data_IF_487221353627
#
_entry.id   IF_487221353627
#
_cell.length_a   1.000
_cell.length_b   1.000
_cell.length_c   1.000
_cell.angle_alpha   90.00
_cell.angle_beta   90.00
_cell.angle_gamma   90.00
#
_symmetry.space_group_name_H-M   'P 1'
#
loop_
_entity.id
_entity.type
_entity.pdbx_description
1 polymer ?
#
# COMPACT_ATOMS: atom_id res chain seq x y z
N UNK A 1 14.92 41.54 18.75
CA UNK A 1 13.54 41.30 19.21
C UNK A 1 12.98 40.14 18.68
N UNK A 2 12.58 39.08 19.77
CA UNK A 2 11.96 38.01 19.70
C UNK A 2 11.03 37.87 19.12
N UNK A 3 11.27 37.05 17.71
CA UNK A 3 9.69 36.68 16.87
C UNK A 3 9.41 35.13 17.84
N UNK A 4 7.91 35.79 18.26
CA UNK A 4 7.12 34.19 18.84
C UNK A 4 7.01 33.35 17.97
N UNK A 5 7.67 32.12 18.60
CA UNK A 5 7.52 31.02 18.00
C UNK A 5 6.29 30.62 17.68
N UNK A 6 5.99 30.67 16.46
CA UNK A 6 4.09 30.25 16.07
C UNK A 6 4.67 28.87 16.08
N UNK A 7 3.86 27.99 17.33
CA UNK A 7 3.43 26.62 17.26
C UNK A 7 2.24 26.18 16.62
N UNK A 8 1.73 25.58 15.80
CA UNK A 8 0.41 24.49 15.58
C UNK A 8 0.55 23.09 16.03
N UNK A 9 -0.63 23.10 16.30
CA UNK A 9 -0.85 21.30 16.98
C UNK A 9 -2.49 21.13 16.12
N UNK A 10 -1.99 20.21 15.18
CA UNK A 10 -3.24 19.51 15.05
C UNK A 10 -3.52 18.48 15.44
N UNK A 11 -4.34 17.73 15.67
CA UNK A 11 -4.43 16.60 16.05
C UNK A 11 -5.88 16.05 16.10
N UNK A 12 -6.11 14.37 15.83
CA UNK A 12 -6.82 14.11 15.36
C UNK A 12 -7.34 13.30 14.17
N UNK A 13 -8.37 12.25 13.74
CA UNK A 13 -8.51 11.77 12.81
C UNK A 13 -9.62 12.86 12.07
N UNK A 14 -9.78 13.84 11.74
CA UNK A 14 -10.61 14.99 11.42
C UNK A 14 -9.60 15.64 10.43
N UNK A 15 -8.39 15.72 10.94
CA UNK A 15 -7.14 16.28 10.04
C UNK A 15 -6.56 15.38 8.93
N UNK A 16 -6.89 15.95 7.86
CA UNK A 16 -6.71 15.90 6.55
C UNK A 16 -5.74 16.42 5.69
N UNK A 17 -4.92 15.99 4.45
CA UNK A 17 -3.97 16.47 3.72
C UNK A 17 -4.27 18.08 3.24
N UNK A 18 -5.67 18.11 3.34
CA UNK A 18 -5.69 19.70 2.89
C UNK A 18 -5.82 20.26 3.89
N UNK A 19 -5.70 19.89 5.77
CA UNK A 19 -5.37 20.74 6.82
C UNK A 19 -4.10 21.13 6.80
N UNK A 20 -2.96 20.22 6.35
CA UNK A 20 -1.38 20.53 6.51
C UNK A 20 -1.31 21.10 5.36
N UNK A 21 -2.02 21.55 3.82
CA UNK A 21 -1.56 22.26 2.99
C UNK A 21 -2.04 23.17 3.43
N UNK A 22 -2.87 24.19 3.94
CA UNK A 22 -3.47 25.22 4.48
C UNK A 22 -2.65 25.99 5.31
N UNK A 23 -1.76 25.27 6.09
CA UNK A 23 -1.02 25.78 6.78
C UNK A 23 0.58 26.58 6.20
N UNK A 24 0.68 26.32 4.64
CA UNK A 24 1.57 26.74 4.26
C UNK A 24 1.36 28.33 3.82
N UNK A 25 0.18 29.05 3.92
CA UNK A 25 -0.94 29.79 3.94
C UNK A 25 -0.20 31.09 5.23
N UNK A 26 0.56 30.63 6.38
CA UNK A 26 0.68 30.88 7.73
C UNK A 26 2.62 31.01 7.59
N UNK A 27 2.80 31.98 6.87
CA UNK A 27 4.35 32.48 6.33
C UNK A 27 5.02 32.66 8.12
N UNK A 28 4.67 32.55 8.98
CA UNK A 28 5.23 32.66 10.56
C UNK A 28 5.56 31.36 11.40
N UNK A 29 4.79 30.11 10.80
CA UNK A 29 4.93 28.91 11.63
C UNK A 29 6.54 28.34 11.52
N UNK A 30 6.86 28.07 12.97
CA UNK A 30 8.39 27.76 13.24
C UNK A 30 7.79 25.90 13.86
N UNK A 31 6.92 25.87 13.88
CA UNK A 31 6.45 24.45 14.84
C UNK A 31 5.73 23.47 14.41
N UNK A 32 5.28 22.74 14.02
CA UNK A 32 4.22 22.35 13.40
C UNK A 32 3.99 20.17 14.10
N UNK A 33 3.14 20.39 14.94
CA UNK A 33 2.76 19.23 15.58
C UNK A 33 1.90 18.33 14.75
N UNK A 34 2.13 17.29 14.13
CA UNK A 34 1.07 16.53 14.04
C UNK A 34 0.53 15.54 14.69
N UNK A 35 -0.88 15.03 15.49
CA UNK A 35 -1.04 13.50 16.63
C UNK A 35 -1.92 13.62 16.28
N UNK A 36 -1.91 11.90 15.66
CA UNK A 36 -3.39 11.31 15.50
C UNK A 36 -3.75 11.37 14.75
N UNK A 37 -2.84 11.73 13.31
CA UNK A 37 -4.00 12.06 12.23
C UNK A 37 -3.91 11.52 11.06
N UNK A 38 -4.81 10.36 11.28
CA UNK A 38 -4.90 9.42 10.59
C UNK A 38 -5.50 9.34 9.21
N UNK A 39 -5.87 10.85 8.67
CA UNK A 39 -6.33 11.49 7.53
C UNK A 39 -5.37 11.97 6.55
N UNK A 40 -3.84 12.36 7.20
CA UNK A 40 -2.77 12.67 6.77
C UNK A 40 -2.23 11.42 6.06
N UNK A 41 -1.80 11.46 4.82
CA UNK A 41 -0.85 10.82 4.04
C UNK A 41 0.32 11.06 3.54
N UNK A 42 -0.12 13.12 3.18
CA UNK A 42 0.85 13.78 2.66
C UNK A 42 1.57 14.67 3.38
N UNK A 43 2.26 14.92 4.03
CA UNK A 43 3.00 16.36 4.51
C UNK A 43 4.09 17.24 3.61
N UNK A 44 4.12 16.93 2.30
CA UNK A 44 5.25 17.55 1.30
C UNK A 44 4.30 18.82 1.28
N UNK A 45 3.62 19.30 1.53
CA UNK A 45 2.96 20.68 1.24
C UNK A 45 4.09 21.15 2.74
N UNK A 46 4.44 21.24 3.65
CA UNK A 46 4.82 21.73 4.56
C UNK A 46 6.04 22.33 4.53
N UNK A 47 6.82 21.80 3.29
CA UNK A 47 8.01 22.05 2.42
C UNK A 47 8.24 23.79 1.72
N UNK A 48 6.83 24.03 1.53
CA UNK A 48 6.74 25.64 1.14
C UNK A 48 6.63 26.26 2.37
N UNK A 49 6.99 26.44 3.66
CA UNK A 49 7.04 26.93 4.65
C UNK A 49 7.90 27.36 4.74
N UNK A 50 8.98 28.59 4.48
CA UNK A 50 9.83 28.96 4.59
C UNK A 50 10.95 28.86 6.10
N UNK A 51 10.15 29.68 6.78
CA UNK A 51 10.21 29.51 8.36
C UNK A 51 10.14 28.38 9.59
N UNK A 52 9.60 27.27 8.61
CA UNK A 52 9.24 26.02 9.60
C UNK A 52 11.36 25.44 10.27
N UNK A 53 10.93 25.43 11.24
CA UNK A 53 12.10 24.82 12.13
C UNK A 53 12.06 23.30 12.69
N UNK A 54 10.53 23.29 13.21
CA UNK A 54 10.59 21.93 13.93
C UNK A 54 8.92 20.85 12.96
N UNK A 55 9.74 19.84 12.76
CA UNK A 55 8.31 18.80 12.76
C UNK A 55 8.28 17.77 13.64
N UNK A 56 7.11 17.59 14.10
CA UNK A 56 6.55 17.15 15.01
C UNK A 56 5.57 15.99 14.23
N UNK A 57 5.87 14.85 14.26
CA UNK A 57 5.03 13.44 13.85
C UNK A 57 4.49 12.81 14.62
N UNK A 58 3.35 12.41 15.43
CA UNK A 58 3.09 11.30 16.33
C UNK A 58 1.83 10.55 15.56
N UNK A 59 2.16 9.06 15.99
CA UNK A 59 0.76 8.17 15.44
C UNK A 59 -0.20 8.61 14.12
N UNK A 60 0.36 9.16 13.38
CA UNK A 60 0.16 9.20 12.12
C UNK A 60 0.09 8.06 10.67
N UNK A 61 -0.80 7.13 11.37
CA UNK A 61 -0.28 5.60 10.89
C UNK A 61 -0.53 5.40 9.30
N UNK A 62 -1.34 6.20 8.87
CA UNK A 62 -1.46 6.75 7.22
C UNK A 62 -0.74 7.24 6.11
N UNK A 63 0.68 8.10 6.96
CA UNK A 63 1.15 8.84 6.60
C UNK A 63 2.66 8.52 5.99
N UNK A 64 2.37 8.37 4.20
CA UNK A 64 3.01 8.01 3.65
C UNK A 64 4.32 9.16 2.53
N UNK A 65 3.56 10.33 2.55
CA UNK A 65 4.37 11.09 1.72
C UNK A 65 5.42 12.02 3.10
N UNK A 66 6.74 12.45 2.50
CA UNK A 66 7.39 13.49 3.15
C UNK A 66 7.74 14.69 2.06
N UNK A 67 7.51 14.15 1.02
CA UNK A 67 8.13 14.94 -0.22
C UNK A 67 9.38 15.98 0.31
N UNK A 68 9.68 16.91 -0.46
CA UNK A 68 11.13 17.78 -0.75
C UNK A 68 10.95 18.28 0.75
N UNK A 69 10.88 17.72 2.41
CA UNK A 69 11.15 18.09 3.50
C UNK A 69 13.02 18.40 3.96
N UNK A 70 13.11 19.80 3.83
CA UNK A 70 14.36 19.70 4.55
C UNK A 70 15.17 20.16 2.92
N UNK A 71 14.76 19.81 1.49
CA UNK A 71 15.46 20.19 0.53
C UNK A 71 15.07 21.65 -0.31
N UNK A 72 14.28 21.83 0.01
CA UNK A 72 13.61 23.00 -0.55
C UNK A 72 13.93 24.21 0.41
N UNK A 73 13.90 25.77 -0.01
CA UNK A 73 13.67 26.62 0.59
C UNK A 73 12.99 26.99 2.16
N UNK A 74 13.52 25.59 3.16
CA UNK A 74 12.90 25.91 4.62
C UNK A 74 14.30 25.69 5.68
N UNK A 75 13.17 26.14 6.42
CA UNK A 75 14.69 26.51 7.57
C UNK A 75 14.82 24.84 8.66
N UNK A 76 13.75 24.12 8.26
CA UNK A 76 13.98 22.50 9.37
C UNK A 76 14.85 22.18 9.64
N UNK A 77 15.22 21.94 10.68
CA UNK A 77 16.51 21.91 11.82
C UNK A 77 16.63 20.48 12.13
N UNK A 78 14.83 19.79 12.83
CA UNK A 78 14.22 18.99 13.07
C UNK A 78 13.45 18.38 12.67
N UNK A 79 13.12 16.79 12.33
CA UNK A 79 12.14 16.19 12.54
C UNK A 79 12.12 15.04 13.18
N UNK A 80 10.94 14.75 13.96
CA UNK A 80 10.87 13.93 15.29
C UNK A 80 9.62 13.17 14.76
N UNK A 81 9.42 11.63 14.48
CA UNK A 81 8.42 10.52 13.85
C UNK A 81 8.53 9.64 15.02
N UNK A 82 7.09 9.71 15.75
CA UNK A 82 6.86 8.86 16.87
C UNK A 82 5.59 7.61 16.72
N UNK A 83 6.01 6.14 16.62
CA UNK A 83 5.27 5.63 16.59
C UNK A 83 4.39 5.93 14.95
N UNK A 84 4.72 6.53 14.37
CA UNK A 84 4.57 6.61 12.70
C UNK A 84 5.30 5.84 11.79
N UNK A 85 4.89 4.78 11.14
CA UNK A 85 5.63 4.16 10.14
C UNK A 85 6.32 4.59 9.14
N UNK A 86 7.73 4.17 8.97
CA UNK A 86 8.52 5.00 8.39
C UNK A 86 9.80 4.11 7.18
N UNK A 87 9.64 3.78 5.54
CA UNK A 87 10.47 2.96 5.11
C UNK A 87 11.73 3.08 5.08
N UNK A 88 12.51 2.16 5.17
CA UNK A 88 13.98 2.53 5.45
C UNK A 88 14.67 3.25 3.80
N UNK A 89 14.02 3.74 2.94
CA UNK A 89 14.14 4.10 1.81
C UNK A 89 14.28 5.91 2.38
N UNK A 90 13.12 6.05 2.92
CA UNK A 90 12.38 7.31 3.39
C UNK A 90 13.59 8.08 4.64
N UNK A 91 14.15 7.18 5.53
CA UNK A 91 14.81 7.61 6.70
C UNK A 91 16.17 7.59 6.12
N UNK A 92 16.40 6.95 5.04
CA UNK A 92 18.27 7.35 4.23
C UNK A 92 18.06 8.98 3.28
N UNK A 93 17.02 9.20 2.72
CA UNK A 93 16.72 10.01 1.93
C UNK A 93 16.79 11.50 2.97
N UNK A 94 16.02 11.19 4.01
CA UNK A 94 15.95 12.60 4.86
C UNK A 94 17.37 12.48 5.70
N UNK A 95 18.27 10.90 6.10
CA UNK A 95 19.58 11.02 6.76
C UNK A 95 20.60 11.93 5.88
N UNK A 96 20.48 12.07 4.43
CA UNK A 96 21.39 12.85 3.58
C UNK A 96 21.31 13.94 3.65
N UNK A 97 20.34 14.56 4.76
CA UNK A 97 20.13 16.18 4.25
C UNK A 97 21.07 17.08 5.60
N UNK A 98 22.12 17.76 5.19
CA UNK A 98 22.83 18.13 5.86
C UNK A 98 22.05 18.89 6.83
N UNK A 99 22.30 18.83 8.41
CA UNK A 99 22.08 19.77 8.88
C UNK A 99 20.69 19.71 9.94
N UNK A 100 19.55 18.58 8.80
CA UNK A 100 18.83 18.05 9.86
C UNK A 100 18.55 17.18 10.62
N UNK A 101 18.22 17.62 12.05
CA UNK A 101 18.26 16.11 13.15
C UNK A 101 16.98 15.77 12.84
N UNK A 102 17.57 14.11 12.25
CA UNK A 102 16.14 13.24 12.36
C UNK A 102 15.98 12.16 13.81
N UNK A 103 15.25 12.10 14.37
CA UNK A 103 14.58 11.50 15.20
C UNK A 103 13.44 10.51 15.06
N UNK A 104 13.38 8.94 15.31
CA UNK A 104 12.54 8.34 14.63
C UNK A 104 12.34 7.33 16.08
N UNK A 105 11.01 7.23 16.91
CA UNK A 105 10.94 6.67 17.86
C UNK A 105 10.15 5.97 17.72
N UNK A 106 9.63 4.70 18.22
CA UNK A 106 9.25 3.26 17.58
C UNK A 106 8.67 2.70 16.83
N UNK A 107 9.36 3.56 15.89
CA UNK A 107 9.44 3.09 14.48
C UNK A 107 10.20 2.17 13.59
N UNK A 108 10.06 0.97 14.77
CA UNK A 108 11.17 -0.25 14.50
C UNK A 108 10.04 -1.18 13.04
N UNK A 109 10.98 -1.09 12.18
CA UNK A 109 10.86 -2.07 11.00
C UNK A 109 11.76 -2.15 10.09
N UNK A 110 12.86 -2.93 10.03
CA UNK A 110 13.89 -3.08 9.52
C UNK A 110 14.10 -2.04 8.15
N UNK A 111 15.18 -0.94 8.95
CA UNK A 111 16.11 -0.22 8.27
C UNK A 111 16.49 -0.40 6.95
N UNK A 112 17.07 -1.78 7.05
CA UNK A 112 17.52 -2.16 5.71
C UNK A 112 17.21 -2.37 3.99
N UNK A 113 15.37 -2.25 4.21
CA UNK A 113 15.18 -2.31 3.03
C UNK A 113 15.17 -0.66 2.46
N UNK A 114 15.61 -0.93 1.30
CA UNK A 114 15.54 0.85 0.72
C UNK A 114 14.46 1.08 0.00
N UNK A 115 13.49 0.28 -0.46
CA UNK A 115 12.30 0.38 -0.96
C UNK A 115 11.03 0.32 -0.35
N UNK A 116 9.43 0.94 -0.89
CA UNK A 116 9.54 1.33 -1.99
C UNK A 116 10.18 2.56 -1.85
N UNK A 117 10.17 3.48 -3.20
CA UNK A 117 10.81 4.98 -3.15
C UNK A 117 9.26 5.88 -2.58
N UNK A 118 9.42 6.50 -2.45
CA UNK A 118 8.57 7.80 -1.77
C UNK A 118 7.38 7.90 -2.84
N UNK A 119 7.88 8.72 -3.73
CA UNK A 119 7.38 8.75 -5.37
C UNK A 119 6.40 7.66 -6.09
N UNK A 120 6.96 6.64 -5.47
CA UNK A 120 6.19 5.40 -6.27
C UNK A 120 5.14 5.09 -5.05
N UNK A 121 5.00 4.84 -4.49
CA UNK A 121 4.17 5.05 -3.18
C UNK A 121 3.04 6.30 -3.88
N UNK A 122 3.26 7.70 -3.69
CA UNK A 122 2.21 8.55 -4.29
C UNK A 122 1.75 8.80 -4.96
N UNK A 123 2.49 8.06 -6.32
CA UNK A 123 1.46 8.27 -7.95
C UNK A 123 0.57 6.93 -7.85
N UNK A 124 0.59 5.90 -7.11
CA UNK A 124 -0.28 4.77 -6.69
C UNK A 124 -1.66 5.58 -5.80
N UNK A 125 -1.50 6.51 -5.03
CA UNK A 125 -2.37 6.96 -3.88
C UNK A 125 -3.13 8.00 -4.80
N UNK A 126 -2.28 8.67 -5.24
CA UNK A 126 -2.64 9.90 -6.45
C UNK A 126 -3.75 9.23 -7.64
N UNK A 127 -3.20 7.92 -8.16
CA UNK A 127 -3.99 7.65 -9.24
C UNK A 127 -5.26 6.76 -8.97
N UNK A 128 -5.02 5.97 -7.32
CA UNK A 128 -6.77 6.33 -6.38
C UNK A 128 -7.33 7.31 -6.65
N UNK A 129 -7.11 8.12 -6.31
CA UNK A 129 -7.80 8.95 -5.64
C UNK A 129 -8.27 10.25 -7.16
N UNK A 130 -7.54 10.07 -8.28
CA UNK A 130 -8.30 9.84 -9.37
C UNK A 130 -9.15 9.48 -10.51
N UNK A 131 -8.77 8.01 -10.32
CA UNK A 131 -9.35 6.86 -10.77
C UNK A 131 -11.31 6.76 -10.06
N UNK A 132 -10.96 6.93 -8.29
CA UNK A 132 -12.13 6.71 -7.88
C UNK A 132 -12.98 7.84 -8.05
N UNK A 133 -12.63 9.25 -8.28
CA UNK A 133 -13.53 10.42 -8.51
C UNK A 133 -14.50 10.44 -9.70
N UNK A 134 -14.49 9.14 -10.36
CA UNK A 134 -14.81 8.86 -11.72
C UNK A 134 -16.13 8.38 -11.82
N UNK A 135 -16.31 7.37 -10.47
CA UNK A 135 -17.28 6.68 -10.14
C UNK A 135 -17.84 6.65 -8.77
N UNK A 136 -19.20 6.04 -8.65
CA UNK A 136 -19.73 6.38 -7.45
C UNK A 136 -19.03 5.30 -6.59
N UNK A 137 -18.86 4.92 -5.12
CA UNK A 137 -18.80 3.94 -4.42
C UNK A 137 -18.82 2.65 -4.71
N UNK A 138 -20.31 2.62 -5.22
CA UNK A 138 -20.84 1.03 -5.13
C UNK A 138 -20.48 0.48 -6.67
N UNK A 139 -20.04 1.17 -7.63
CA UNK A 139 -19.50 0.87 -9.23
C UNK A 139 -17.74 0.57 -8.76
N UNK A 140 -17.68 0.12 -7.30
CA UNK A 140 -16.01 -0.05 -7.51
C UNK A 140 -16.33 -1.44 -6.88
N UNK A 141 -15.53 -2.04 -7.24
CA UNK A 141 -14.80 -3.65 -7.17
C UNK A 141 -13.48 -3.27 -6.47
N UNK A 142 -13.05 -4.51 -5.68
CA UNK A 142 -11.69 -4.69 -5.07
C UNK A 142 -11.30 -6.45 -5.79
N UNK A 143 -10.52 -6.85 -6.40
CA UNK A 143 -10.20 -8.16 -6.82
C UNK A 143 -9.05 -8.64 -5.35
N UNK A 144 -9.74 -8.85 -4.16
CA UNK A 144 -8.70 -9.18 -2.92
C UNK A 144 -8.82 -10.58 -2.82
N UNK A 145 -6.89 -11.42 -3.16
CA UNK A 145 -6.94 -12.86 -2.82
C UNK A 145 -6.66 -12.68 -1.94
N UNK A 146 -5.68 -12.04 -1.45
CA UNK A 146 -5.60 -11.98 0.31
C UNK A 146 -3.79 -12.45 -0.17
N UNK A 147 -3.23 -12.60 -0.98
CA UNK A 147 -2.00 -12.80 -1.57
C UNK A 147 -1.18 -11.12 -0.98
N UNK A 148 -0.04 -11.26 -1.02
CA UNK A 148 0.74 -9.94 -1.00
C UNK A 148 0.72 -8.55 -1.65
N UNK A 149 0.28 -8.82 -2.55
CA UNK A 149 0.63 -7.18 -3.61
C UNK A 149 -0.98 -6.99 -3.46
N UNK A 150 -2.07 -8.01 -3.12
CA UNK A 150 -3.43 -7.59 -2.98
C UNK A 150 -3.95 -6.75 -1.43
N UNK A 151 -2.59 -7.04 -0.29
CA UNK A 151 -3.00 -6.30 0.72
C UNK A 151 -2.19 -5.50 1.04
N UNK A 152 -0.86 -5.44 0.20
CA UNK A 152 -0.83 -3.68 -0.39
C UNK A 152 -1.14 -2.98 -1.09
N UNK A 153 -1.92 -3.70 -1.84
CA UNK A 153 -3.23 -2.59 -2.80
C UNK A 153 -4.57 -2.15 -1.83
N UNK A 154 -5.00 -3.08 -1.11
CA UNK A 154 -6.01 -2.85 0.26
C UNK A 154 -5.51 -1.62 1.43
N UNK A 155 -3.95 -1.90 1.31
CA UNK A 155 -3.69 -0.51 2.24
C UNK A 155 -3.65 0.39 1.60
N UNK A 156 -2.98 0.67 0.46
CA UNK A 156 -3.06 2.11 -0.34
C UNK A 156 -4.91 2.28 -0.68
N UNK A 157 -5.68 1.58 -1.26
CA UNK A 157 -7.21 2.24 -0.97
C UNK A 157 -7.66 2.30 0.44
N UNK A 158 -7.15 2.10 1.46
CA UNK A 158 -7.83 2.66 2.71
C UNK A 158 -6.91 3.61 3.12
N UNK A 159 -5.36 3.77 2.49
CA UNK A 159 -4.82 5.17 2.92
C UNK A 159 -5.29 6.33 2.00
N UNK A 160 -5.38 6.43 0.50
CA UNK A 160 -5.90 7.41 -0.24
C UNK A 160 -6.97 7.77 -0.25
N UNK A 161 -8.47 6.42 0.52
CA UNK A 161 -9.75 6.89 0.43
C UNK A 161 -10.48 7.26 1.84
N UNK A 162 -9.74 6.23 2.74
CA UNK A 162 -9.83 5.78 4.04
C UNK A 162 -11.52 4.80 4.31
N UNK A 163 -11.32 4.43 5.42
CA UNK A 163 -11.94 2.78 5.63
C UNK A 163 -13.18 3.23 5.20
N UNK A 164 -14.16 4.43 5.78
CA UNK A 164 -15.55 4.36 5.74
C UNK A 164 -15.51 4.57 4.08
N UNK A 165 -14.89 4.85 3.47
CA UNK A 165 -14.99 4.82 1.64
C UNK A 165 -14.81 3.35 1.11
N UNK A 166 -13.88 2.71 1.32
CA UNK A 166 -13.66 1.54 1.36
C UNK A 166 -14.43 0.51 1.74
N UNK A 167 -15.32 0.66 3.14
CA UNK A 167 -16.06 -0.03 3.45
C UNK A 167 -17.63 -0.24 2.30
N UNK A 168 -17.44 0.48 1.50
CA UNK A 168 -18.59 0.81 0.28
C UNK A 168 -18.37 -0.20 -0.73
N UNK A 169 -17.19 -0.64 -0.94
CA UNK A 169 -16.19 -1.25 -1.77
C UNK A 169 -17.13 -2.79 -2.09
N UNK A 170 -17.44 -3.39 -3.63
CA UNK A 170 -17.34 -4.24 -3.55
C UNK A 170 -16.13 -5.50 -3.68
N UNK A 171 -15.74 -5.95 -2.47
CA UNK A 171 -14.85 -6.86 -2.11
C UNK A 171 -15.06 -8.32 -2.61
N UNK A 172 -14.14 -8.78 -3.58
CA UNK A 172 -14.61 -10.11 -3.72
C UNK A 172 -13.12 -11.23 -4.37
N UNK A 173 -13.16 -12.35 -4.58
CA UNK A 173 -12.23 -13.06 -5.25
C UNK A 173 -12.89 -13.87 -6.35
N UNK A 174 -12.37 -13.98 -7.11
CA UNK A 174 -12.65 -15.15 -8.05
C UNK A 174 -12.00 -16.43 -8.52
N UNK A 175 -12.78 -17.46 -8.84
CA UNK A 175 -12.20 -18.62 -8.61
C UNK A 175 -11.55 -19.13 -9.80
N UNK A 176 -11.22 -20.27 -10.26
CA UNK A 176 -10.42 -21.08 -10.87
C UNK A 176 -11.11 -22.62 -11.03
N UNK A 177 -11.88 -23.21 -11.83
CA UNK A 177 -12.71 -24.27 -12.20
C UNK A 177 -11.07 -25.38 -11.69
N UNK A 178 -11.47 -26.18 -10.65
CA UNK A 178 -10.48 -27.48 -10.38
C UNK A 178 -9.31 -26.92 -10.06
N UNK A 179 -8.84 -25.46 -9.60
CA UNK A 179 -7.61 -25.07 -8.79
C UNK A 179 -7.99 -25.02 -7.23
N UNK A 180 -7.84 -26.07 -6.48
CA UNK A 180 -7.65 -25.71 -4.99
C UNK A 180 -6.95 -24.70 -4.23
N UNK A 181 -7.15 -23.42 -3.52
CA UNK A 181 -6.69 -22.71 -2.66
C UNK A 181 -5.77 -23.19 -1.53
N UNK A 182 -4.89 -22.61 -1.22
CA UNK A 182 -4.19 -23.03 0.12
C UNK A 182 -5.42 -23.00 1.22
N UNK A 183 -5.41 -23.66 2.34
CA UNK A 183 -6.50 -23.06 3.50
C UNK A 183 -5.71 -22.46 4.25
N UNK A 184 -4.45 -21.93 4.21
CA UNK A 184 -3.94 -21.16 5.36
C UNK A 184 -4.11 -19.12 4.37
N UNK A 185 -4.35 -19.77 3.46
CA UNK A 185 -4.63 -18.40 2.85
C UNK A 185 -5.91 -18.14 2.39
N UNK A 186 -6.97 -18.87 3.05
CA UNK A 186 -8.23 -18.84 2.94
C UNK A 186 -8.47 -18.12 4.33
N UNK A 187 -7.84 -18.52 5.09
CA UNK A 187 -8.30 -18.41 6.33
C UNK A 187 -8.08 -16.85 6.50
N UNK A 188 -6.82 -16.77 6.25
CA UNK A 188 -6.16 -14.94 6.04
C UNK A 188 -6.88 -14.22 5.69
N UNK A 189 -7.43 -14.59 4.47
CA UNK A 189 -8.05 -13.51 4.03
C UNK A 189 -9.74 -13.44 4.55
N UNK A 190 -9.97 -14.67 4.93
CA UNK A 190 -11.37 -14.36 5.77
C UNK A 190 -11.15 -13.33 6.87
N UNK A 191 -10.17 -13.59 7.82
CA UNK A 191 -9.60 -13.35 8.94
C UNK A 191 -9.09 -11.65 9.14
N UNK A 192 -8.94 -11.40 8.04
CA UNK A 192 -7.93 -10.19 7.33
C UNK A 192 -9.36 -9.46 7.03
N UNK A 193 -10.45 -9.91 6.65
CA UNK A 193 -11.70 -8.93 6.36
C UNK A 193 -12.63 -8.79 7.31
N UNK A 194 -12.75 -9.57 7.83
CA UNK A 194 -13.45 -9.28 9.53
C UNK A 194 -12.63 -8.67 10.50
N UNK A 195 -11.53 -8.61 10.40
CA UNK A 195 -10.71 -7.32 11.53
C UNK A 195 -10.64 -6.19 11.17
N UNK A 196 -11.46 -6.46 9.90
CA UNK A 196 -11.81 -4.63 9.14
C UNK A 196 -13.28 -4.18 9.07
N UNK A 197 -14.07 -4.95 9.03
CA UNK A 197 -15.52 -5.10 9.21
C UNK A 197 -15.44 -5.17 7.21
N UNK A 198 -15.13 -5.62 6.66
CA UNK A 198 -15.26 -5.88 5.14
C UNK A 198 -15.65 -6.96 5.01
N UNK A 199 -16.68 -7.17 3.60
CA UNK A 199 -17.15 -8.60 3.71
C UNK A 199 -17.19 -8.86 2.26
N UNK A 200 -16.41 -9.99 1.94
CA UNK A 200 -16.28 -10.67 0.32
C UNK A 200 -17.84 -11.11 0.15
N UNK A 201 -17.86 -10.09 -1.06
CA UNK A 201 -19.31 -10.58 -2.40
C UNK A 201 -19.25 -12.25 -2.68
N UNK A 202 -20.51 -12.75 -2.84
CA UNK A 202 -20.75 -14.36 -2.79
C UNK A 202 -20.17 -13.86 -4.03
N UNK A 203 -19.25 -14.99 -5.04
CA UNK A 203 -18.97 -15.37 -6.24
C UNK A 203 -18.93 -17.10 -6.53
N UNK A 204 -19.62 -17.81 -7.62
CA UNK A 204 -19.52 -18.62 -7.46
C UNK A 204 -18.09 -19.38 -8.08
N UNK A 205 -17.06 -19.71 -6.97
CA UNK A 205 -15.91 -19.99 -7.61
C UNK A 205 -15.26 -21.23 -8.64
N UNK A 206 -16.32 -21.87 -8.64
CA UNK A 206 -16.48 -23.03 -9.58
C UNK A 206 -16.25 -22.65 -11.08
N UNK A 207 -16.81 -21.60 -11.46
CA UNK A 207 -16.77 -20.96 -12.97
C UNK A 207 -15.38 -20.04 -12.50
N UNK A 208 -15.07 -20.11 -14.58
CA UNK A 208 -14.15 -19.31 -15.12
C UNK A 208 -14.44 -17.68 -14.74
N UNK A 209 -13.16 -16.80 -14.17
CA UNK A 209 -12.86 -15.91 -13.62
C UNK A 209 -13.76 -14.88 -14.19
N UNK A 210 -13.83 -14.99 -16.10
CA UNK A 210 -14.46 -13.56 -16.66
C UNK A 210 -16.23 -14.36 -16.51
N UNK A 211 -16.90 -15.04 -16.44
CA UNK A 211 -17.85 -15.39 -15.97
C UNK A 211 -19.01 -14.88 -14.42
N UNK A 212 -17.94 -15.42 -13.56
CA UNK A 212 -18.02 -15.05 -12.17
C UNK A 212 -17.94 -13.29 -12.25
N UNK A 213 -16.81 -12.18 -12.68
CA UNK A 213 -16.70 -10.98 -13.58
C UNK A 213 -18.02 -10.54 -13.88
N UNK A 214 -18.76 -11.15 -15.03
CA UNK A 214 -19.87 -10.54 -15.50
C UNK A 214 -20.66 -10.84 -14.74
N UNK A 215 -21.12 -12.12 -14.02
CA UNK A 215 -22.44 -12.13 -12.84
C UNK A 215 -21.76 -10.86 -11.69
N UNK A 216 -20.74 -10.26 -11.40
CA UNK A 216 -20.43 -9.54 -10.64
C UNK A 216 -20.75 -7.84 -10.75
N UNK A 217 -20.52 -7.66 -12.16
CA UNK A 217 -20.77 -6.65 -13.00
C UNK A 217 -22.52 -6.42 -12.92
N UNK A 218 -23.10 -7.50 -13.60
CA UNK A 218 -24.58 -7.72 -13.70
C UNK A 218 -24.91 -7.29 -12.14
N UNK A 219 -24.53 -7.78 -11.05
CA UNK A 219 -25.46 -8.12 -9.59
C UNK A 219 -25.42 -7.05 -9.13
N UNK A 220 -23.84 -6.60 -9.10
CA UNK A 220 -23.51 -5.09 -8.24
C UNK A 220 -23.44 -3.80 -8.53
N UNK A 221 -23.90 -3.94 -10.52
CA UNK A 221 -23.38 -2.42 -11.25
C UNK A 221 -21.25 -2.06 -11.00
N UNK A 222 -20.83 -2.66 -10.87
CA UNK A 222 -19.52 -2.45 -10.71
C UNK A 222 -18.95 -2.23 -12.11
N UNK A 223 -18.22 -1.11 -11.82
CA UNK A 223 -17.33 -0.69 -13.62
C UNK A 223 -16.37 -0.10 -13.30
N UNK A 224 -15.62 -0.40 -11.77
CA UNK A 224 -14.31 -0.43 -11.98
C UNK A 224 -14.07 -1.74 -11.20
N UNK A 225 -12.52 -2.16 -11.22
CA UNK A 225 -11.97 -2.84 -10.58
C UNK A 225 -10.87 -2.65 -10.29
N UNK A 226 -10.44 -2.50 -9.20
CA UNK A 226 -9.35 -2.57 -8.33
C UNK A 226 -7.85 -4.28 -8.33
N UNK A 227 -7.09 -4.43 -9.21
CA UNK A 227 -6.42 -5.93 -9.03
C UNK A 227 -4.59 -5.39 -8.17
N UNK A 228 -4.58 -6.17 -7.95
CA UNK A 228 -3.12 -6.18 -7.40
C UNK A 228 -2.27 -6.95 -8.18
N UNK A 229 -1.91 -6.15 -9.34
CA UNK A 229 -1.21 -7.08 -10.26
C UNK A 229 -0.22 -6.34 -10.56
N UNK A 230 0.83 -6.79 -10.79
CA UNK A 230 2.21 -5.83 -11.42
C UNK A 230 2.38 -6.34 -12.85
N UNK A 231 3.12 -5.49 -13.86
CA UNK A 231 4.02 -5.41 -14.98
C UNK A 231 4.11 -6.62 -15.27
N UNK A 232 5.33 -7.16 -14.25
CA UNK A 232 5.99 -8.28 -14.41
C UNK A 232 5.00 -9.77 -14.46
N UNK A 233 3.70 -9.26 -13.64
CA UNK A 233 2.73 -10.79 -13.60
C UNK A 233 1.65 -10.78 -14.81
N UNK A 234 1.42 -9.88 -15.93
CA UNK A 234 0.37 -9.88 -16.58
C UNK A 234 0.89 -9.42 -18.00
N UNK A 235 1.25 -10.29 -19.00
CA UNK A 235 0.83 -10.19 -20.29
C UNK A 235 0.01 -9.40 -21.18
N UNK A 236 -1.47 -9.07 -20.56
CA UNK A 236 -2.16 -8.77 -21.19
C UNK A 236 -2.67 -7.15 -21.03
N UNK A 237 -2.61 -7.36 -19.04
CA UNK A 237 -2.50 -5.47 -19.19
C UNK A 237 -1.18 -4.94 -18.94
N UNK A 238 -1.25 -3.84 -19.75
CA UNK A 238 -0.34 -2.68 -20.58
C UNK A 238 0.29 -1.72 -19.26
N UNK A 239 -0.76 -0.88 -19.20
CA UNK A 239 -1.02 0.09 -18.15
C UNK A 239 -1.72 0.13 -16.72
N UNK A 240 -1.33 0.80 -15.87
CA UNK A 240 -1.74 0.80 -14.44
C UNK A 240 -3.01 1.01 -14.47
N UNK A 241 -3.69 1.47 -15.73
CA UNK A 241 -5.24 1.71 -15.50
C UNK A 241 -5.48 1.80 -17.13
N UNK A 242 -6.13 1.20 -17.35
CA UNK A 242 -7.02 0.61 -18.60
C UNK A 242 -8.14 -0.09 -19.04
N UNK A 243 -8.85 -0.08 -19.92
CA UNK A 243 -10.38 -1.34 -20.18
C UNK A 243 -9.51 -2.64 -19.97
N UNK A 244 -11.12 -3.18 -19.71
CA UNK A 244 -10.82 -4.57 -19.44
C UNK A 244 -10.16 -5.27 -21.05
N UNK A 245 -9.73 -6.39 -21.27
CA UNK A 245 -8.85 -6.64 -22.65
C UNK A 245 -10.40 -7.18 -23.57
N UNK A 246 -10.35 -6.86 -24.31
CA UNK A 246 -11.98 -7.67 -25.48
C UNK A 246 -11.81 -8.84 -25.07
N UNK A 247 -14.03 -9.06 -25.15
CA UNK A 247 -13.99 -10.53 -24.80
C UNK A 247 -14.47 -10.15 -23.14
N UNK A 248 -13.43 -9.62 -21.99
CA UNK A 248 -13.97 -10.01 -20.99
C UNK A 248 -14.89 -8.38 -20.38
N UNK A 249 -15.56 -8.35 -19.45
CA UNK A 249 -16.85 -7.86 -19.34
C UNK A 249 -16.44 -6.29 -19.40
N UNK A 250 -17.19 -5.16 -19.58
CA UNK A 250 -16.94 -3.76 -19.97
C UNK A 250 -16.37 -3.13 -18.94
N UNK A 251 -15.00 -2.60 -18.71
CA UNK A 251 -15.17 -2.17 -17.33
C UNK A 251 -13.52 -1.18 -17.51
N UNK A 252 -13.76 -0.40 -16.56
CA UNK A 252 -12.07 -0.10 -15.82
C UNK A 252 -11.14 -1.06 -15.17
N UNK A 253 -10.06 -1.21 -15.66
CA UNK A 253 -9.26 -1.62 -14.32
C UNK A 253 -7.79 -1.03 -13.85
N UNK A 254 -7.85 -1.03 -12.42
CA UNK A 254 -6.99 -0.33 -11.74
C UNK A 254 -5.65 -1.37 -11.40
N UNK A 255 -4.67 -0.70 -11.49
CA UNK A 255 -3.55 -1.92 -10.47
C UNK A 255 -3.02 -0.69 -9.86
N UNK A 256 -3.27 -0.39 -8.71
CA UNK A 256 -2.30 0.66 -7.88
C UNK A 256 -0.71 -0.28 -7.76
N UNK A 257 -0.36 -1.09 -7.99
CA UNK A 257 0.86 -1.74 -7.81
C UNK A 257 1.87 -2.17 -8.71
N UNK A 258 1.08 -1.42 -10.39
CA UNK A 258 1.10 -2.31 -11.44
C UNK A 258 3.17 -2.10 -11.63
N UNK A 259 3.38 -0.80 -11.50
CA UNK A 259 4.83 -0.54 -11.15
C UNK A 259 5.75 -0.88 -10.02
N UNK A 260 5.48 -1.70 -9.49
CA UNK A 260 5.88 -2.03 -8.24
C UNK A 260 6.73 -3.20 -8.54
N UNK A 261 8.11 -3.49 -8.10
CA UNK A 261 8.79 -4.49 -7.77
C UNK A 261 8.69 -5.75 -6.54
N UNK A 262 9.12 -6.81 -6.41
CA UNK A 262 9.20 -7.94 -5.33
C UNK A 262 10.11 -7.30 -4.36
N UNK A 263 10.68 -6.32 -4.20
CA UNK A 263 11.30 -5.51 -3.43
C UNK A 263 10.72 -4.57 -2.46
N UNK A 264 9.77 -4.10 -3.39
CA UNK A 264 8.65 -2.92 -2.96
C UNK A 264 8.03 -3.37 -2.24
N UNK A 265 6.85 -4.13 -2.75
CA UNK A 265 6.12 -5.13 -2.33
C UNK A 265 6.35 -5.17 -0.73
N UNK A 266 7.48 -6.27 -0.28
CA UNK A 266 7.83 -6.26 0.91
C UNK A 266 8.48 -5.73 2.01
N UNK A 267 9.19 -4.46 0.97
CA UNK A 267 9.40 -3.25 1.91
C UNK A 267 8.67 -2.53 2.54
N UNK A 268 7.31 -2.37 1.50
CA UNK A 268 6.21 -1.49 2.17
C UNK A 268 5.60 -2.58 2.87
N UNK A 269 4.96 -3.88 3.16
CA UNK A 269 4.72 -4.68 3.87
C UNK A 269 5.24 -4.56 5.45
N UNK A 270 6.36 -4.64 5.53
CA UNK A 270 7.12 -4.61 6.55
C UNK A 270 6.82 -3.10 7.40
N UNK A 271 7.38 -2.60 6.46
CA UNK A 271 7.81 -1.04 7.10
C UNK A 271 6.09 -0.37 7.96
N UNK A 272 5.52 -0.99 6.83
CA UNK A 272 3.66 -0.54 7.00
C UNK A 272 2.97 -1.65 8.55
N UNK A 273 4.21 -2.64 8.68
CA UNK A 273 3.81 -3.87 9.39
C UNK A 273 2.24 -4.28 8.83
N UNK A 274 2.25 -5.01 7.69
CA UNK A 274 1.05 -5.30 7.21
C UNK A 274 0.97 -6.26 7.60
N UNK A 275 -0.22 -7.36 7.81
CA UNK A 275 -0.64 -8.43 8.13
C UNK A 275 -0.53 -9.36 7.01
N UNK A 276 -0.30 -10.26 6.79
CA UNK A 276 0.05 -11.42 5.41
C UNK A 276 0.17 -12.93 6.00
N UNK A 277 -0.25 -13.51 4.91
CA UNK A 277 -0.47 -15.33 4.84
C UNK A 277 1.18 -15.76 5.55
N UNK A 278 0.54 -16.83 6.57
CA UNK A 278 2.09 -17.47 7.26
C UNK A 278 2.64 -18.36 6.06
N UNK A 279 2.10 -18.64 5.43
CA UNK A 279 2.85 -19.40 4.00
C UNK A 279 4.37 -18.32 3.57
N UNK A 280 3.96 -17.28 3.29
CA UNK A 280 5.28 -16.32 3.26
C UNK A 280 6.45 -16.72 4.02
N UNK A 281 6.40 -16.61 4.94
CA UNK A 281 7.33 -17.14 6.50
C UNK A 281 7.81 -18.41 6.42
N UNK A 282 7.32 -19.23 5.49
CA UNK A 282 7.77 -20.89 5.21
C UNK A 282 8.17 -21.34 3.76
N UNK A 283 8.82 -19.54 3.27
CA UNK A 283 9.40 -19.72 1.86
C UNK A 283 8.84 -20.34 0.75
N UNK A 284 7.07 -20.18 0.49
CA UNK A 284 6.73 -19.63 -0.25
C UNK A 284 6.99 -18.24 -0.81
N UNK A 285 7.05 -17.77 -1.97
CA UNK A 285 7.62 -16.25 -2.64
C UNK A 285 6.14 -16.03 -3.48
N UNK A 286 5.46 -16.97 -4.30
CA UNK A 286 4.38 -16.53 -5.05
C UNK A 286 3.16 -18.06 -4.67
N UNK A 287 1.87 -17.45 -4.06
CA UNK A 287 0.98 -18.38 -3.98
C UNK A 287 -0.09 -18.60 -4.92
N UNK A 288 -0.97 -19.67 -5.30
CA UNK A 288 -1.87 -19.80 -6.13
C UNK A 288 -2.11 -21.43 -5.59
N UNK A 289 -2.55 -22.25 -6.88
CA UNK A 289 -3.31 -23.14 -6.12
C UNK A 289 -2.06 -24.31 -6.00
N UNK A 290 -2.88 -24.67 -4.30
CA UNK A 290 -2.34 -26.05 -3.84
C UNK A 290 -1.38 -26.98 -4.12
N UNK A 291 -1.78 -28.03 -5.22
CA UNK A 291 -1.14 -28.78 -6.12
C UNK A 291 -0.01 -28.79 -7.10
N UNK A 292 0.14 -26.87 -7.14
CA UNK A 292 1.41 -26.86 -7.94
C UNK A 292 2.48 -25.49 -7.60
N UNK A 293 2.16 -25.57 -6.29
CA UNK A 293 2.79 -24.00 -5.57
C UNK A 293 3.98 -25.57 -4.47
N UNK A 294 5.09 -24.71 -4.38
CA UNK A 294 5.73 -25.41 -3.53
C UNK A 294 6.55 -24.26 -2.75
N UNK A 295 7.57 -24.20 -1.75
CA UNK A 295 8.12 -23.38 -1.49
C UNK A 295 9.35 -22.89 -2.54
N UNK A 296 9.91 -22.04 -2.30
CA UNK A 296 11.05 -21.56 -3.35
C UNK A 296 12.27 -22.37 -2.68
N UNK A 297 12.93 -23.30 -3.41
CA UNK A 297 14.28 -23.76 -2.84
C UNK A 297 15.11 -22.60 -3.26
N UNK A 298 15.14 -21.56 -3.59
CA UNK A 298 16.31 -20.56 -3.40
C UNK A 298 16.08 -19.66 -2.17
N UNK A 299 14.80 -20.37 -0.73
CA UNK A 299 14.86 -19.84 0.41
C UNK A 299 15.38 -21.07 1.25
N UNK A 300 15.98 -22.60 0.65
CA UNK A 300 16.06 -23.68 1.63
C UNK A 300 17.57 -23.39 2.49
N UNK A 301 17.37 -23.37 3.39
CA UNK A 301 18.67 -23.79 4.54
C UNK A 301 19.21 -24.88 4.42
N UNK A 302 20.57 -25.13 4.98
CA UNK A 302 21.02 -26.34 5.20
C UNK A 302 20.45 -27.26 6.18
N UNK A 303 19.55 -26.62 7.50
CA UNK A 303 18.93 -27.43 8.13
C UNK A 303 17.60 -28.11 7.01
N UNK A 304 17.13 -27.86 6.26
CA UNK A 304 15.95 -28.41 5.77
C UNK A 304 14.93 -27.35 5.88
N UNK A 305 15.03 -26.25 6.50
CA UNK A 305 13.88 -25.04 7.12
C UNK A 305 14.43 -24.33 5.97
N UNK A 306 13.02 -23.24 5.52
CA UNK A 306 12.87 -22.15 4.39
C UNK A 306 13.36 -20.63 5.12
N UNK A 307 14.01 -20.05 4.06
CA UNK A 307 14.13 -18.61 4.39
C UNK A 307 12.46 -17.85 4.05
N UNK A 308 12.17 -16.88 5.13
CA UNK A 308 11.13 -16.17 4.40
C UNK A 308 10.87 -15.67 3.02
N UNK A 309 9.90 -15.03 2.55
CA UNK A 309 10.17 -14.63 1.31
C UNK A 309 10.67 -13.56 0.71
N UNK A 310 10.34 -12.24 1.82
CA UNK A 310 11.41 -11.41 1.75
C UNK A 310 12.74 -11.35 2.09
N UNK A 311 13.06 -12.93 2.22
CA UNK A 311 14.95 -12.52 1.96
C UNK A 311 15.16 -13.24 0.28
N UNK A 312 14.22 -13.74 -0.11
CA UNK A 312 14.76 -13.94 -1.76
C UNK A 312 15.75 -13.21 -2.31
N UNK A 313 16.63 -13.00 -2.76
CA UNK A 313 17.55 -12.26 -3.58
C UNK A 313 17.31 -12.02 -4.55
N UNK A 314 16.61 -12.75 -5.18
CA UNK A 314 16.49 -12.75 -7.10
C UNK A 314 14.96 -12.26 -6.91
N UNK A 315 14.45 -11.16 -7.34
CA UNK A 315 13.15 -11.01 -7.72
C UNK A 315 12.72 -11.48 -8.79
N UNK A 316 13.23 -11.92 -9.83
CA UNK A 316 13.04 -13.21 -10.94
C UNK A 316 12.79 -14.32 -10.86
N UNK A 317 12.93 -14.92 -9.74
CA UNK A 317 12.97 -16.20 -9.46
C UNK A 317 11.35 -16.22 -8.43
N UNK A 318 11.10 -15.10 -8.08
CA UNK A 318 9.97 -14.96 -7.28
C UNK A 318 8.73 -15.98 -7.32
N UNK A 319 8.58 -16.67 -8.85
CA UNK A 319 7.93 -17.83 -9.12
C UNK A 319 7.97 -19.03 -9.37
N UNK A 320 9.89 -19.08 -8.90
CA UNK A 320 10.66 -20.48 -9.26
C UNK A 320 10.04 -21.57 -8.31
N UNK A 321 9.16 -21.48 -7.22
CA UNK A 321 8.36 -22.76 -6.67
C UNK A 321 6.74 -22.78 -7.35
N UNK A 322 6.41 -22.64 -8.65
CA UNK A 322 5.36 -22.29 -9.40
C UNK A 322 5.40 -23.96 -10.67
N UNK A 323 4.94 -24.69 -9.96
CA UNK A 323 5.42 -25.99 -10.55
C UNK A 323 4.65 -26.42 -12.02
N UNK A 324 3.47 -25.41 -12.34
CA UNK A 324 3.17 -24.79 -13.63
C UNK A 324 2.92 -23.77 -13.91
N UNK A 325 3.61 -23.24 -15.11
CA UNK A 325 3.37 -21.56 -15.05
C UNK A 325 2.06 -21.41 -15.64
N UNK A 326 1.35 -20.56 -15.05
CA UNK A 326 0.22 -20.10 -15.61
C UNK A 326 0.23 -18.97 -17.31
#
# INVERSE_FOLDING_TARGET
MGGELRTVKLAGPEVSDTDVANLCRCGALTTVELEKCDNVTDVSALAAIPTLEELRISDCRRLRCFGPLGQTQTALRKLVVARTPVTGAKVRDLMELKGLQLVVENGGGLLSSVRPSESLVKTSIEMIREVVGRFKPEEVGVAFNGGKDSVVMMDLLDCALGHAMLSKFCVFVLGSPGKEEFDELNAFREAYLADRGLTEAKTDRSQPMKDGLAQLKESRGISLVFMGTRSSDSAHQKESVEPTTAGWPAMLRASPVFDWGYEDIWGYTLAYKLPFCDLYKKGYTSLGYRGATIPNSLLLRSDGTFRPAWELSDAVEERSGRLVRA
#
